data_IF_648576578924
#
_entry.id   IF_648576578924
#
_cell.length_a   1.000
_cell.length_b   1.000
_cell.length_c   1.000
_cell.angle_alpha   90.00
_cell.angle_beta   90.00
_cell.angle_gamma   90.00
#
_symmetry.space_group_name_H-M   'P 1'
#
loop_
_entity.id
_entity.type
_entity.pdbx_description
1 polymer ?
#
# COMPACT_ATOMS: atom_id res chain seq x y z
N UNK A 1 -26.29 1.59 -19.39
CA UNK A 1 -25.44 2.79 -20.58
C UNK A 1 -26.01 4.16 -20.05
N UNK A 2 -26.40 4.61 -19.14
CA UNK A 2 -27.20 5.64 -18.12
C UNK A 2 -26.36 6.74 -17.97
N UNK A 3 -25.04 6.21 -17.19
CA UNK A 3 -24.00 7.27 -17.38
C UNK A 3 -23.39 8.12 -18.10
N UNK A 4 -22.45 7.70 -18.92
CA UNK A 4 -21.62 8.05 -19.94
C UNK A 4 -22.26 9.09 -21.13
N UNK A 5 -24.01 9.21 -20.80
CA UNK A 5 -24.62 9.92 -21.78
C UNK A 5 -24.79 11.52 -21.13
N UNK A 6 -24.59 11.83 -19.26
CA UNK A 6 -24.42 12.92 -18.66
C UNK A 6 -23.06 13.78 -18.93
N UNK A 7 -22.12 13.23 -19.44
CA UNK A 7 -21.24 13.67 -20.16
C UNK A 7 -20.24 14.82 -19.12
N UNK A 8 -19.51 15.41 -18.59
CA UNK A 8 -18.52 15.66 -17.87
C UNK A 8 -19.06 15.67 -16.51
N UNK A 9 -20.21 16.27 -15.92
CA UNK A 9 -20.93 16.29 -14.85
C UNK A 9 -21.37 14.71 -13.80
N UNK A 10 -21.76 13.62 -14.89
CA UNK A 10 -21.50 12.34 -14.07
C UNK A 10 -20.11 11.79 -13.98
N UNK A 11 -18.80 12.90 -14.73
CA UNK A 11 -17.46 12.43 -14.26
C UNK A 11 -16.98 13.07 -13.20
N UNK A 12 -17.06 14.35 -13.07
CA UNK A 12 -16.95 14.94 -11.81
C UNK A 12 -17.64 14.48 -10.47
N UNK A 13 -18.89 13.99 -10.22
CA UNK A 13 -19.63 13.26 -9.69
C UNK A 13 -18.67 11.67 -9.09
N UNK A 14 -18.12 11.13 -9.78
CA UNK A 14 -17.39 9.94 -9.96
C UNK A 14 -16.60 9.91 -9.56
N UNK A 15 -15.72 11.18 -9.98
CA UNK A 15 -14.36 11.94 -9.29
C UNK A 15 -14.22 11.89 -7.93
N UNK A 16 -15.41 13.08 -7.15
CA UNK A 16 -15.76 13.09 -6.07
C UNK A 16 -16.28 11.97 -5.24
N UNK A 17 -17.35 11.11 -5.73
CA UNK A 17 -17.25 9.95 -5.01
C UNK A 17 -16.03 8.62 -4.26
N UNK A 18 -15.37 8.72 -5.63
CA UNK A 18 -14.42 7.91 -5.34
C UNK A 18 -13.11 8.63 -4.39
N UNK A 19 -13.25 9.86 -4.23
CA UNK A 19 -11.77 10.63 -3.27
C UNK A 19 -12.58 10.67 -1.74
N UNK A 20 -13.97 10.78 -1.55
CA UNK A 20 -14.21 10.54 -0.30
C UNK A 20 -14.25 9.10 0.53
N UNK A 21 -14.04 9.30 1.45
CA UNK A 21 -13.90 8.47 2.60
C UNK A 21 -14.25 7.73 3.33
N UNK A 22 -16.13 8.74 3.48
CA UNK A 22 -16.96 8.34 3.66
C UNK A 22 -17.93 7.44 2.88
N UNK A 23 -18.09 7.70 1.65
CA UNK A 23 -18.30 5.99 0.66
C UNK A 23 -17.62 4.58 1.44
N UNK A 24 -18.81 3.91 1.03
CA UNK A 24 -18.83 2.21 0.61
C UNK A 24 -17.45 2.20 -0.35
N UNK A 25 -16.45 1.33 0.52
CA UNK A 25 -15.43 0.82 -0.33
C UNK A 25 -15.69 -0.05 -1.13
N UNK A 26 -16.84 -1.23 -1.16
CA UNK A 26 -17.70 -1.70 -2.29
C UNK A 26 -17.93 -0.57 -3.61
N UNK A 27 -18.51 0.41 -3.12
CA UNK A 27 -19.08 1.43 -3.88
C UNK A 27 -17.09 2.18 -4.90
N UNK A 28 -16.56 2.53 -4.21
CA UNK A 28 -15.76 3.10 -4.46
C UNK A 28 -14.36 2.29 -5.67
N UNK A 29 -14.75 0.90 -5.25
CA UNK A 29 -13.85 -0.28 -5.96
C UNK A 29 -14.28 -0.50 -6.89
N UNK A 30 -15.66 0.10 -7.62
CA UNK A 30 -16.49 -0.43 -9.15
C UNK A 30 -16.17 1.29 -9.60
N UNK A 31 -16.17 2.18 -8.93
CA UNK A 31 -15.61 3.66 -9.85
C UNK A 31 -14.82 3.83 -11.22
N UNK A 32 -13.44 3.36 -10.38
CA UNK A 32 -12.50 3.58 -11.67
C UNK A 32 -13.11 2.90 -12.79
N UNK A 33 -13.09 1.64 -13.21
CA UNK A 33 -13.49 1.03 -14.65
C UNK A 33 -14.63 1.39 -15.02
N UNK A 34 -15.98 2.66 -14.08
CA UNK A 34 -16.67 3.02 -14.79
C UNK A 34 -16.16 4.25 -15.42
N UNK A 35 -15.56 5.06 -14.61
CA UNK A 35 -14.07 6.47 -15.14
C UNK A 35 -13.37 6.21 -16.32
N UNK A 36 -13.11 4.70 -16.78
CA UNK A 36 -12.43 4.49 -17.67
C UNK A 36 -13.42 4.60 -19.59
N UNK A 37 -14.66 4.39 -19.04
CA UNK A 37 -15.72 4.37 -20.03
C UNK A 37 -15.76 5.46 -20.82
N UNK A 38 -15.23 6.86 -20.38
CA UNK A 38 -15.42 7.86 -20.84
C UNK A 38 -14.46 8.44 -21.92
N UNK A 39 -14.58 9.56 -21.93
CA UNK A 39 -13.55 9.63 -23.38
C UNK A 39 -12.07 9.75 -22.73
N UNK A 40 -11.08 9.01 -23.15
CA UNK A 40 -9.81 8.67 -23.05
C UNK A 40 -9.05 10.38 -22.05
N UNK A 41 -9.17 11.01 -23.02
CA UNK A 41 -8.26 12.00 -22.03
C UNK A 41 -8.93 12.39 -20.85
N UNK A 42 -10.38 12.76 -20.61
CA UNK A 42 -10.65 13.35 -19.04
C UNK A 42 -10.65 12.04 -18.35
N UNK A 43 -10.67 10.98 -18.70
CA UNK A 43 -10.61 9.90 -17.62
C UNK A 43 -9.10 9.37 -17.27
N UNK A 44 -8.61 9.79 -17.90
CA UNK A 44 -6.96 9.68 -18.17
C UNK A 44 -6.31 10.60 -17.02
N UNK A 45 -6.71 12.15 -17.10
CA UNK A 45 -6.54 12.94 -15.95
C UNK A 45 -7.19 12.83 -14.73
N UNK A 46 -8.52 12.40 -14.48
CA UNK A 46 -9.04 12.23 -13.25
C UNK A 46 -8.57 10.59 -13.14
N UNK A 47 -7.98 9.54 -13.61
CA UNK A 47 -7.55 8.69 -12.40
C UNK A 47 -6.12 8.73 -12.19
N UNK A 48 -5.26 9.85 -13.08
CA UNK A 48 -3.82 10.05 -12.87
C UNK A 48 -4.00 10.95 -11.74
N UNK A 49 -5.02 12.46 -11.41
CA UNK A 49 -5.08 12.91 -10.17
C UNK A 49 -5.80 11.86 -8.45
N UNK A 50 -6.56 10.74 -9.08
CA UNK A 50 -6.75 9.92 -7.84
C UNK A 50 -5.68 9.38 -7.40
N UNK A 51 -4.63 9.08 -8.04
CA UNK A 51 -3.50 8.13 -7.78
C UNK A 51 -2.84 9.47 -6.21
N UNK A 52 -2.88 10.35 -6.33
CA UNK A 52 -2.46 11.11 -5.31
C UNK A 52 -3.56 11.23 -3.81
N UNK A 53 -4.95 11.17 -4.33
CA UNK A 53 -5.92 11.32 -3.74
C UNK A 53 -6.38 10.63 -2.70
N UNK A 54 -6.70 9.19 -3.22
CA UNK A 54 -6.84 7.81 -2.75
C UNK A 54 -5.68 7.40 -2.01
N UNK A 55 -6.03 7.26 -0.53
CA UNK A 55 -5.56 6.31 0.52
C UNK A 55 -5.69 4.99 0.87
N UNK A 56 -6.75 4.50 0.65
CA UNK A 56 -6.87 3.06 0.63
C UNK A 56 -6.43 2.47 -0.70
N UNK A 57 -4.62 1.60 -0.59
CA UNK A 57 -4.51 1.01 -1.42
C UNK A 57 -4.97 -0.35 -2.20
N UNK A 58 -6.47 -0.69 -2.09
CA UNK A 58 -7.12 -1.45 -2.96
C UNK A 58 -7.76 -0.37 -3.94
N UNK A 59 -8.27 0.48 -3.19
CA UNK A 59 -8.73 1.45 -4.33
C UNK A 59 -8.06 2.28 -5.09
N UNK A 60 -6.75 2.32 -4.62
CA UNK A 60 -5.04 2.65 -5.62
C UNK A 60 -5.45 1.81 -6.52
N UNK A 61 -5.44 0.42 -6.20
CA UNK A 61 -5.02 -0.73 -7.31
C UNK A 61 -6.34 -0.46 -8.54
N UNK A 62 -7.59 -0.26 -7.74
CA UNK A 62 -8.31 -0.35 -8.70
C UNK A 62 -8.31 0.92 -10.07
N UNK A 63 -7.80 2.16 -9.26
CA UNK A 63 -7.26 3.39 -10.17
C UNK A 63 -6.44 2.86 -11.61
N UNK A 64 -5.07 2.23 -11.01
CA UNK A 64 -4.21 1.80 -11.38
C UNK A 64 -4.46 0.87 -12.83
N UNK A 65 -5.73 -0.34 -12.26
CA UNK A 65 -5.92 -1.02 -13.71
C UNK A 65 -6.63 -0.58 -14.49
N UNK A 66 -7.27 0.47 -14.19
CA UNK A 66 -8.41 1.12 -14.86
C UNK A 66 -7.74 1.72 -15.96
N UNK A 67 -6.38 2.91 -15.14
CA UNK A 67 -5.56 3.90 -16.03
C UNK A 67 -4.75 2.66 -16.89
N UNK A 68 -3.99 1.69 -16.37
CA UNK A 68 -3.56 0.61 -17.16
C UNK A 68 -4.55 0.04 -18.89
N UNK A 69 -5.40 -0.03 -18.67
CA UNK A 69 -6.30 -0.68 -19.79
C UNK A 69 -6.88 0.39 -20.32
N UNK A 70 -6.64 1.95 -20.02
CA UNK A 70 -7.17 3.10 -20.59
C UNK A 70 -6.13 3.09 -21.41
N UNK A 71 -4.80 3.20 -21.24
CA UNK A 71 -3.07 3.50 -21.75
C UNK A 71 -3.23 2.40 -22.93
N UNK A 72 -3.14 0.87 -22.67
CA UNK A 72 -3.18 -0.43 -23.50
C UNK A 72 -4.72 0.10 -24.73
N UNK A 73 -5.42 0.91 -24.45
CA UNK A 73 -6.59 0.65 -25.47
C UNK A 73 -6.17 2.19 -26.41
N UNK A 74 -5.13 3.17 -25.77
CA UNK A 74 -4.94 3.99 -26.42
C UNK A 74 -3.76 4.74 -26.33
N UNK A 75 -2.21 3.86 -26.82
CA UNK A 75 -1.17 4.23 -26.48
C UNK A 75 -0.66 5.53 -27.31
N UNK A 76 -0.88 6.51 -27.84
CA UNK A 76 -1.34 8.26 -28.04
C UNK A 76 -1.93 8.68 -26.94
N UNK A 77 -2.12 8.04 -25.76
CA UNK A 77 -2.99 9.14 -24.81
C UNK A 77 -1.68 9.97 -24.04
N UNK A 78 -1.79 11.51 -24.08
CA UNK A 78 -0.89 11.85 -23.03
C UNK A 78 -1.39 11.91 -21.16
N UNK A 79 -0.62 11.73 -20.65
CA UNK A 79 -0.70 11.66 -19.59
C UNK A 79 0.45 12.25 -18.77
N UNK A 80 -0.15 13.10 -17.82
CA UNK A 80 0.91 13.80 -16.49
C UNK A 80 1.75 12.88 -15.61
N UNK A 81 2.91 12.50 -16.68
CA UNK A 81 4.37 11.85 -16.08
C UNK A 81 4.73 12.63 -14.98
N UNK A 82 5.03 13.62 -14.34
CA UNK A 82 5.45 13.85 -13.20
C UNK A 82 4.46 13.44 -11.88
N UNK A 83 3.13 13.09 -12.28
CA UNK A 83 2.34 12.76 -10.92
C UNK A 83 2.12 11.37 -10.90
N UNK A 84 2.34 10.31 -12.10
CA UNK A 84 2.82 9.16 -11.74
C UNK A 84 3.73 8.94 -11.37
N UNK A 85 4.88 9.60 -11.78
CA UNK A 85 6.48 9.40 -11.64
C UNK A 85 6.39 9.64 -9.58
N UNK A 86 5.69 10.52 -8.70
CA UNK A 86 5.16 11.10 -8.28
C UNK A 86 4.89 10.17 -7.04
N UNK A 87 3.51 9.13 -7.70
CA UNK A 87 2.94 8.04 -7.25
C UNK A 87 4.02 6.71 -7.35
N UNK A 88 4.60 6.05 -8.00
CA UNK A 88 5.58 5.55 -8.11
C UNK A 88 6.51 5.54 -6.74
N UNK A 89 7.09 6.81 -6.84
CA UNK A 89 8.34 7.14 -5.57
C UNK A 89 7.43 6.85 -4.31
N UNK A 90 6.11 7.19 -4.04
CA UNK A 90 5.31 7.10 -3.19
C UNK A 90 4.81 5.58 -2.87
N UNK A 91 5.01 4.79 -3.74
CA UNK A 91 4.74 2.89 -3.56
C UNK A 91 5.84 2.30 -3.06
N UNK A 92 6.86 3.09 -3.70
CA UNK A 92 7.92 2.90 -3.37
C UNK A 92 8.60 2.66 -2.22
N UNK A 93 8.63 3.89 -1.55
CA UNK A 93 8.70 4.39 0.16
C UNK A 93 8.00 3.53 0.68
N UNK A 94 6.12 3.30 -0.03
CA UNK A 94 5.34 2.54 1.36
C UNK A 94 5.98 0.97 1.28
N UNK A 95 6.50 0.58 -0.17
CA UNK A 95 6.72 -1.12 0.30
C UNK A 95 7.97 -0.80 1.14
N UNK A 96 8.87 -0.34 0.97
CA UNK A 96 10.11 -0.69 2.09
C UNK A 96 10.04 -0.31 3.60
N UNK A 97 8.65 0.65 3.57
CA UNK A 97 8.28 0.88 4.99
C UNK A 97 7.73 -0.52 5.51
N UNK A 98 7.09 -0.95 4.73
CA UNK A 98 6.21 -2.27 4.77
C UNK A 98 7.27 -3.50 5.26
N UNK A 99 8.37 -4.00 4.82
CA UNK A 99 9.74 -4.12 4.44
C UNK A 99 10.08 -4.26 5.92
N UNK A 100 10.12 -2.95 6.50
CA UNK A 100 11.13 -2.42 7.30
C UNK A 100 10.66 -3.01 8.56
N UNK A 101 8.82 -2.18 8.99
CA UNK A 101 8.38 -2.99 9.60
C UNK A 101 8.05 -4.34 9.85
N UNK A 102 7.43 -5.22 9.09
CA UNK A 102 7.71 -6.41 8.84
C UNK A 102 8.99 -6.92 10.04
N UNK A 103 10.10 -6.80 9.52
CA UNK A 103 11.45 -7.11 9.83
C UNK A 103 11.78 -7.04 11.23
N UNK A 104 11.45 -5.07 11.48
CA UNK A 104 11.50 -4.85 13.31
C UNK A 104 10.60 -6.29 14.13
N UNK A 105 9.46 -6.14 13.96
CA UNK A 105 8.46 -7.28 14.33
C UNK A 105 8.74 -8.68 14.19
N UNK A 106 9.36 -8.91 13.12
CA UNK A 106 9.87 -10.37 13.40
C UNK A 106 10.90 -10.59 14.11
N UNK A 107 12.19 -9.26 13.97
CA UNK A 107 13.40 -9.49 15.42
C UNK A 107 12.45 -9.87 16.62
N UNK A 108 11.79 -8.72 17.09
CA UNK A 108 11.34 -8.41 18.52
C UNK A 108 10.14 -9.29 19.43
N UNK A 109 9.76 -9.85 17.72
CA UNK A 109 7.78 -10.29 18.36
C UNK A 109 8.36 -11.96 19.00
N UNK A 110 9.38 -12.69 19.15
CA UNK A 110 9.44 -13.72 19.23
C UNK A 110 10.09 -13.57 20.80
N UNK A 111 10.53 -12.74 20.84
CA UNK A 111 10.88 -12.21 22.77
C UNK A 111 9.50 -11.79 23.69
N UNK A 112 9.11 -10.48 22.86
CA UNK A 112 7.62 -9.57 23.95
C UNK A 112 6.41 -10.27 23.84
N UNK A 113 5.86 -11.22 22.71
CA UNK A 113 4.67 -11.05 22.31
C UNK A 113 4.57 -12.84 23.03
N UNK A 114 5.37 -13.02 23.73
CA UNK A 114 5.36 -15.37 24.45
C UNK A 114 5.11 -16.08 22.92
N UNK A 115 5.54 -17.00 22.81
CA UNK A 115 5.41 -18.11 22.08
C UNK A 115 3.71 -18.25 21.89
N UNK A 116 3.39 -18.14 20.27
CA UNK A 116 2.02 -18.30 20.20
C UNK A 116 0.88 -17.03 19.80
N UNK A 117 1.09 -15.71 20.10
CA UNK A 117 0.05 -14.95 19.82
C UNK A 117 -0.19 -14.95 18.68
N UNK A 118 -1.57 -15.14 18.20
CA UNK A 118 -2.08 -15.19 17.03
C UNK A 118 -2.29 -13.75 16.21
N UNK A 119 -2.14 -12.75 17.29
CA UNK A 119 -2.05 -11.38 16.47
C UNK A 119 -0.88 -10.79 15.88
N UNK A 120 0.20 -11.62 16.62
CA UNK A 120 1.73 -11.02 16.30
C UNK A 120 1.60 -11.62 14.83
N UNK A 121 1.60 -13.07 14.76
CA UNK A 121 1.71 -13.55 13.22
C UNK A 121 1.03 -12.76 12.60
N UNK A 122 -0.66 -12.59 12.59
CA UNK A 122 -1.77 -11.89 11.49
C UNK A 122 -0.75 -10.14 11.21
N UNK A 123 -0.03 -9.63 12.03
CA UNK A 123 0.63 -8.41 12.19
C UNK A 123 1.83 -8.47 10.76
N UNK A 124 2.35 -9.82 10.98
CA UNK A 124 3.46 -9.96 10.64
C UNK A 124 2.68 -10.33 8.68
N UNK A 125 2.04 -11.33 9.03
CA UNK A 125 1.34 -11.53 7.16
C UNK A 125 0.81 -10.64 6.54
N UNK A 126 -0.04 -9.49 7.69
CA UNK A 126 -0.66 -8.01 7.09
C UNK A 126 0.25 -7.30 6.57
N UNK A 127 1.67 -7.55 7.28
CA UNK A 127 2.80 -6.27 6.46
C UNK A 127 3.51 -6.83 5.35
N UNK A 128 3.54 -8.42 5.43
CA UNK A 128 4.07 -8.99 3.66
C UNK A 128 2.98 -8.82 3.21
N UNK A 129 2.07 -9.05 2.86
CA UNK A 129 0.61 -8.59 1.79
C UNK A 129 0.70 -7.22 1.83
N UNK A 130 0.92 -6.42 2.60
CA UNK A 130 1.05 -5.08 2.38
C UNK A 130 2.37 -4.49 1.25
N UNK A 131 3.36 -4.95 1.69
CA UNK A 131 4.81 -5.05 0.97
C UNK A 131 4.27 -5.98 -0.49
N UNK A 132 3.63 -6.83 -0.59
CA UNK A 132 3.37 -7.62 -2.10
C UNK A 132 2.29 -6.75 -2.74
N UNK A 133 1.56 -6.03 -2.06
CA UNK A 133 0.47 -5.05 -2.84
C UNK A 133 1.01 -3.71 -3.13
N UNK A 134 2.12 -3.30 -2.39
CA UNK A 134 2.72 -2.38 -2.98
C UNK A 134 3.62 -2.84 -4.32
N UNK A 135 4.14 -3.33 -3.84
CA UNK A 135 4.92 -4.29 -5.79
C UNK A 135 4.04 -4.09 -6.62
N UNK A 136 2.99 -4.74 -6.71
CA UNK A 136 2.11 -5.36 -7.91
C UNK A 136 1.57 -3.79 -8.04
N UNK A 137 1.89 -2.22 -7.50
CA UNK A 137 1.17 -1.42 -7.87
C UNK A 137 2.93 -0.56 -8.28
N UNK A 138 3.60 -0.71 -7.90
CA UNK A 138 4.83 -0.40 -8.47
C UNK A 138 5.04 -0.88 -9.72
N UNK A 139 4.45 -2.25 -10.45
CA UNK A 139 4.74 -2.78 -11.33
C UNK A 139 3.72 -2.07 -12.67
N UNK A 140 2.73 -1.79 -11.98
CA UNK A 140 1.23 -1.28 -12.79
C UNK A 140 1.84 0.22 -13.39
N UNK A 141 2.19 1.11 -12.03
CA UNK A 141 2.94 2.21 -12.60
C UNK A 141 3.99 2.12 -13.47
N UNK A 142 5.16 1.64 -13.63
CA UNK A 142 6.15 1.17 -14.11
C UNK A 142 5.23 0.98 -16.27
N UNK A 143 4.52 -0.04 -15.62
CA UNK A 143 3.12 -0.16 -17.11
C UNK A 143 2.63 0.79 -18.00
N UNK A 144 2.23 1.65 -17.11
CA UNK A 144 1.47 3.34 -17.37
C UNK A 144 2.92 4.04 -17.94
N UNK A 145 3.78 3.91 -17.30
CA UNK A 145 4.80 5.07 -17.47
C UNK A 145 6.00 4.50 -18.83
N UNK A 146 5.61 3.43 -19.52
CA UNK A 146 6.28 2.65 -20.37
C UNK A 146 5.38 1.73 -21.29
N UNK A 147 4.14 2.28 -21.82
CA UNK A 147 2.84 1.32 -22.48
C UNK A 147 3.42 0.84 -23.76
N UNK A 148 4.29 0.58 -24.28
CA UNK A 148 5.19 -0.12 -25.20
C UNK A 148 6.34 -0.84 -25.07
N UNK A 149 6.47 -1.31 -23.56
CA UNK A 149 7.36 -2.31 -23.41
C UNK A 149 6.33 -3.05 -22.51
N UNK A 150 6.82 -4.35 -22.90
CA UNK A 150 5.92 -5.45 -22.25
C UNK A 150 6.09 -5.92 -21.15
N UNK A 151 5.78 -4.44 -19.82
CA UNK A 151 6.45 -4.88 -18.20
C UNK A 151 5.69 -5.66 -18.03
N UNK A 152 4.75 -6.60 -18.69
CA UNK A 152 4.12 -7.63 -17.80
C UNK A 152 5.18 -9.00 -17.84
N UNK A 153 5.60 -8.96 -18.94
CA UNK A 153 6.76 -10.23 -19.55
C UNK A 153 7.70 -9.91 -18.83
N UNK A 154 8.48 -8.50 -18.67
CA UNK A 154 9.41 -8.81 -17.85
C UNK A 154 9.36 -8.47 -16.02
N UNK A 155 8.22 -8.36 -15.52
CA UNK A 155 8.11 -8.82 -14.15
C UNK A 155 7.85 -10.03 -14.09
N UNK A 156 6.67 -10.96 -14.73
CA UNK A 156 7.41 -12.42 -14.61
C UNK A 156 8.50 -12.76 -15.28
N UNK A 157 9.27 -12.57 -16.12
CA UNK A 157 10.61 -13.01 -16.40
C UNK A 157 11.56 -12.94 -14.83
N UNK A 158 11.40 -11.85 -14.41
CA UNK A 158 12.39 -11.45 -12.93
C UNK A 158 11.96 -12.55 -11.87
N UNK A 159 10.52 -13.09 -12.09
CA UNK A 159 10.97 -14.21 -11.23
C UNK A 159 11.08 -15.77 -11.43
N UNK A 160 11.40 -15.91 -12.83
CA UNK A 160 12.16 -17.16 -13.56
C UNK A 160 13.28 -17.58 -13.24
N UNK A 161 13.01 -19.15 -12.54
CA UNK A 161 13.65 -19.61 -12.37
C UNK A 161 15.28 -20.26 -12.81
N UNK A 162 14.63 -19.79 -14.33
CA UNK A 162 15.97 -19.86 -15.73
C UNK A 162 16.99 -18.43 -15.63
N UNK A 163 17.81 -18.24 -15.11
CA UNK A 163 19.11 -17.19 -15.13
C UNK A 163 19.47 -16.54 -16.17
N UNK A 164 18.93 -16.97 -17.36
CA UNK A 164 19.28 -16.11 -18.55
C UNK A 164 17.89 -15.30 -18.65
N UNK A 165 16.66 -16.17 -18.56
CA UNK A 165 15.33 -14.87 -18.64
C UNK A 165 15.66 -13.42 -17.23
N UNK A 166 15.68 -14.42 -16.21
CA UNK A 166 16.09 -13.31 -14.74
C UNK A 166 17.04 -12.45 -15.34
N UNK A 167 18.09 -12.55 -15.84
CA UNK A 167 18.99 -11.70 -16.12
C UNK A 167 18.97 -10.40 -17.04
N UNK A 168 18.12 -11.08 -18.66
CA UNK A 168 17.33 -10.46 -19.54
C UNK A 168 16.53 -9.27 -18.86
N UNK A 169 15.60 -9.89 -17.96
CA UNK A 169 14.47 -9.18 -17.50
C UNK A 169 14.84 -7.87 -16.96
N UNK A 170 15.68 -8.09 -15.97
CA UNK A 170 16.66 -7.20 -15.47
C UNK A 170 17.18 -6.02 -16.25
N UNK A 171 17.98 -6.46 -17.16
CA UNK A 171 18.68 -5.51 -17.92
C UNK A 171 17.82 -4.81 -18.62
N UNK A 172 16.31 -5.23 -19.09
CA UNK A 172 15.19 -4.38 -19.68
C UNK A 172 14.35 -3.68 -18.94
N UNK A 173 14.38 -4.08 -17.67
CA UNK A 173 13.48 -3.22 -16.39
C UNK A 173 14.70 -1.47 -15.83
N UNK A 174 16.44 -1.84 -15.95
CA UNK A 174 16.98 -0.93 -15.76
C UNK A 174 16.85 0.15 -17.05
N UNK A 175 16.51 -0.67 -18.71
CA UNK A 175 16.75 0.37 -19.70
C UNK A 175 15.98 1.49 -18.85
N UNK A 176 14.61 1.17 -18.50
CA UNK A 176 13.46 2.11 -18.53
C UNK A 176 13.06 3.41 -17.47
N UNK A 177 13.72 2.68 -16.38
CA UNK A 177 13.66 3.04 -15.12
C UNK A 177 15.06 4.05 -14.85
N UNK A 178 14.10 5.09 -14.06
CA UNK A 178 14.57 5.97 -13.84
C UNK A 178 16.18 5.82 -13.22
N UNK A 179 17.33 6.38 -13.40
CA UNK A 179 18.66 6.33 -12.93
C UNK A 179 18.41 6.01 -11.02
N UNK A 180 17.89 7.18 -10.59
CA UNK A 180 18.05 6.97 -9.30
C UNK A 180 16.57 6.34 -8.61
N UNK A 181 15.64 5.80 -9.23
CA UNK A 181 15.11 4.29 -9.14
C UNK A 181 15.78 2.99 -8.81
N UNK A 182 16.53 2.64 -9.80
CA UNK A 182 17.24 1.43 -10.41
C UNK A 182 17.15 0.46 -9.56
N UNK A 183 17.87 1.06 -8.45
CA UNK A 183 18.25 -0.16 -7.41
C UNK A 183 17.19 0.17 -6.28
N UNK A 184 16.13 1.05 -5.83
CA UNK A 184 15.47 0.37 -4.81
C UNK A 184 14.20 -0.46 -5.80
N UNK A 185 13.87 0.07 -6.90
CA UNK A 185 12.67 -1.49 -8.41
C UNK A 185 13.81 -2.22 -8.26
N UNK A 186 15.08 -2.55 -8.61
CA UNK A 186 15.34 -4.14 -8.80
C UNK A 186 16.05 -4.57 -7.45
N UNK A 187 15.94 -3.90 -6.19
CA UNK A 187 16.05 -4.47 -4.88
C UNK A 187 14.63 -4.97 -4.48
N UNK A 188 13.54 -4.74 -4.92
CA UNK A 188 12.14 -4.81 -4.32
C UNK A 188 11.85 -6.12 -5.49
N UNK A 189 13.06 -6.77 -6.59
CA UNK A 189 12.92 -8.05 -7.53
C UNK A 189 13.44 -8.79 -7.24
N UNK A 190 14.68 -8.86 -7.21
CA UNK A 190 15.62 -9.40 -6.91
C UNK A 190 15.77 -10.94 -5.99
N UNK A 191 16.15 -11.78 -6.27
CA UNK A 191 16.33 -12.86 -4.84
C UNK A 191 16.81 -12.72 -3.98
N UNK A 192 16.94 -11.74 -2.93
CA UNK A 192 17.99 -11.28 -2.34
C UNK A 192 17.31 -11.31 -1.02
N UNK A 193 18.45 -11.67 -0.09
CA UNK A 193 17.92 -11.54 1.49
C UNK A 193 16.94 -10.21 1.77
N UNK A 194 16.28 -10.01 2.64
CA UNK A 194 15.33 -8.94 3.31
C UNK A 194 16.01 -8.12 3.47
N UNK A 195 16.84 -8.42 4.12
CA UNK A 195 18.06 -7.12 4.87
C UNK A 195 18.85 -6.68 3.76
N UNK A 196 18.95 -7.02 3.18
CA UNK A 196 19.89 -6.68 1.81
C UNK A 196 18.71 -5.74 0.90
N UNK A 197 17.67 -6.40 0.46
CA UNK A 197 16.46 -5.52 -0.03
C UNK A 197 16.32 -4.25 0.49
N UNK A 198 15.89 -4.61 1.57
CA UNK A 198 15.59 -3.02 2.44
C UNK A 198 17.05 -2.06 2.45
N UNK A 199 18.02 -2.20 2.17
CA UNK A 199 19.13 -1.90 1.83
C UNK A 199 19.26 -1.11 0.62
N UNK A 200 18.80 -1.66 -0.31
CA UNK A 200 18.40 -0.85 -1.70
C UNK A 200 17.51 -0.11 -2.05
N UNK A 201 16.56 0.87 -0.51
CA UNK A 201 16.02 1.46 -0.66
C UNK A 201 17.09 2.71 -0.84
N UNK A 202 17.94 3.09 -0.44
CA UNK A 202 18.60 4.33 -0.46
C UNK A 202 17.69 5.52 0.01
N UNK A 203 17.75 6.47 -0.93
CA UNK A 203 16.94 7.79 -0.31
C UNK A 203 15.89 7.47 -0.14
N UNK A 204 14.88 6.87 -0.59
CA UNK A 204 13.69 5.89 -0.54
C UNK A 204 13.54 6.05 0.97
N UNK A 205 13.74 5.19 1.72
CA UNK A 205 13.81 4.82 3.14
C UNK A 205 14.83 4.55 4.11
N UNK A 206 15.26 5.06 4.86
CA UNK A 206 15.68 4.96 5.83
C UNK A 206 15.40 3.83 7.19
N UNK A 207 16.38 2.88 7.23
CA UNK A 207 16.18 1.58 8.31
C UNK A 207 15.44 2.36 9.68
N UNK A 208 14.83 2.04 9.87
CA UNK A 208 14.34 2.49 11.24
C UNK A 208 14.52 0.84 12.08
N UNK A 209 15.30 1.21 13.74
CA UNK A 209 15.53 0.39 14.42
C UNK A 209 14.74 0.78 16.08
N UNK A 210 13.23 0.52 15.50
CA UNK A 210 12.20 1.20 16.69
C UNK A 210 12.61 -0.22 17.75
N UNK A 211 12.27 0.47 19.41
CA UNK A 211 11.67 -0.65 19.93
C UNK A 211 10.29 -0.89 19.68
N UNK A 212 9.61 -2.48 20.26
CA UNK A 212 8.61 -2.97 20.07
C UNK A 212 7.16 -1.85 20.33
N UNK A 213 7.48 -1.12 20.98
CA UNK A 213 6.53 -0.10 21.68
C UNK A 213 6.37 0.98 20.80
N UNK A 214 7.74 1.31 20.23
CA UNK A 214 8.04 2.54 18.84
C UNK A 214 7.49 2.03 17.74
N UNK A 215 7.29 0.71 17.64
CA UNK A 215 7.17 -0.02 16.44
C UNK A 215 5.02 -0.24 16.43
N UNK A 216 4.56 -0.14 17.29
CA UNK A 216 3.07 -0.27 17.91
C UNK A 216 2.39 1.23 17.38
N UNK A 217 3.22 1.82 18.02
CA UNK A 217 3.61 3.56 17.67
C UNK A 217 3.24 3.56 16.53
N UNK A 218 4.04 3.44 15.75
CA UNK A 218 4.17 3.92 14.19
C UNK A 218 3.34 3.04 13.22
N UNK A 219 2.70 1.96 13.45
CA UNK A 219 1.75 0.99 13.03
C UNK A 219 0.35 1.74 13.31
N UNK A 220 -0.20 2.55 14.47
CA UNK A 220 -0.89 3.14 14.91
C UNK A 220 -1.65 4.34 14.26
N UNK A 221 -0.17 4.88 13.42
CA UNK A 221 -0.19 5.33 12.88
C UNK A 221 -0.16 5.65 11.06
N UNK A 222 -0.60 4.46 10.66
CA UNK A 222 -0.14 3.88 9.61
C UNK A 222 -1.59 4.06 8.47
N UNK A 223 -1.91 4.81 7.16
CA UNK A 223 -2.85 5.04 6.27
C UNK A 223 -3.46 3.63 5.84
N UNK A 224 -4.28 2.68 6.91
CA UNK A 224 -4.78 1.51 7.07
C UNK A 224 -5.27 1.45 8.06
N UNK A 225 -6.82 1.85 8.20
CA UNK A 225 -7.68 0.96 9.06
C UNK A 225 -7.19 -0.19 9.91
N UNK A 226 -7.23 -1.63 8.55
CA UNK A 226 -6.74 -2.45 9.13
C UNK A 226 -5.66 -2.80 9.86
N UNK A 227 -4.64 -2.74 9.50
CA UNK A 227 -3.37 -2.55 9.86
C UNK A 227 -3.46 -1.68 11.54
N UNK A 228 -3.77 -1.10 11.51
CA UNK A 228 -4.47 -0.08 13.07
C UNK A 228 -5.32 -0.63 13.62
N UNK A 229 -6.34 -1.29 13.42
CA UNK A 229 -6.62 -2.12 14.03
C UNK A 229 -6.40 -3.36 14.22
N UNK A 230 -5.95 -4.24 14.05
CA UNK A 230 -4.67 -5.46 14.71
C UNK A 230 -3.48 -4.94 14.96
N UNK A 231 -3.08 -3.68 14.94
CA UNK A 231 -1.73 -2.76 16.24
C UNK A 231 -2.68 -2.94 17.16
N UNK A 232 -4.34 -2.17 17.45
CA UNK A 232 -4.76 -1.54 18.40
C UNK A 232 -4.99 -2.83 19.13
N UNK A 233 -5.80 -3.92 18.46
CA UNK A 233 -6.21 -5.36 19.13
C UNK A 233 -4.88 -5.62 20.19
N UNK A 234 -3.62 -5.93 19.33
CA UNK A 234 -2.17 -5.96 19.84
C UNK A 234 -1.65 -5.37 20.93
N UNK A 235 -2.06 -4.41 21.00
CA UNK A 235 -1.64 -3.28 22.31
C UNK A 235 -2.71 -3.51 23.66
N UNK A 236 -3.53 -3.97 23.64
CA UNK A 236 -4.66 -4.48 23.94
C UNK A 236 -4.51 -5.72 24.97
N UNK A 237 -3.95 -7.07 23.67
CA UNK A 237 -3.71 -7.79 24.12
C UNK A 237 -2.45 -8.15 25.10
N UNK A 238 -1.43 -7.39 24.79
CA UNK A 238 -0.28 -7.40 25.81
C UNK A 238 -0.40 -6.21 26.63
N UNK A 239 -1.44 -5.47 26.80
CA UNK A 239 -1.96 -4.82 27.82
C UNK A 239 -1.07 -3.51 27.62
N UNK A 240 -0.10 -3.05 27.06
CA UNK A 240 0.68 -1.86 26.89
C UNK A 240 0.18 -0.73 27.26
N UNK A 241 0.30 -0.40 28.44
CA UNK A 241 -0.58 0.94 28.96
C UNK A 241 -0.11 2.31 28.59
N UNK A 242 1.37 2.39 27.99
CA UNK A 242 1.64 3.54 28.16
C UNK A 242 1.27 3.77 26.42
N UNK A 243 0.67 3.00 25.64
CA UNK A 243 0.19 3.20 24.47
C UNK A 243 -1.26 3.69 24.31
N UNK A 244 -2.04 3.69 25.61
CA UNK A 244 -3.31 4.02 25.71
C UNK A 244 -3.48 5.38 25.01
N UNK A 245 -2.69 6.16 25.80
CA UNK A 245 -2.77 7.67 25.02
C UNK A 245 -2.78 7.92 23.56
N UNK A 246 -2.30 7.42 22.97
CA UNK A 246 -1.68 6.98 21.40
C UNK A 246 -3.45 6.18 21.04
N UNK A 247 -3.84 5.43 21.68
CA UNK A 247 -4.81 4.57 21.02
C UNK A 247 -6.00 5.78 20.85
N UNK A 248 -6.31 6.11 22.17
CA UNK A 248 -7.38 6.87 22.63
C UNK A 248 -7.49 8.58 21.75
N UNK A 249 -6.39 8.89 21.38
CA UNK A 249 -6.05 10.20 20.36
C UNK A 249 -6.67 9.72 18.80
N UNK A 250 -6.49 8.33 18.60
CA UNK A 250 -7.45 7.68 17.49
C UNK A 250 -8.58 8.35 17.09
N UNK A 251 -8.78 8.95 15.49
CA UNK A 251 -10.05 9.52 15.60
C UNK A 251 -10.46 8.84 13.85
N UNK A 252 -10.95 7.57 14.46
CA UNK A 252 -11.75 6.31 13.15
C UNK A 252 -13.08 6.68 12.91
N UNK A 253 -13.27 6.43 11.99
CA UNK A 253 -14.54 6.61 11.26
C UNK A 253 -15.62 6.17 12.33
N UNK A 254 -16.93 6.35 12.53
CA UNK A 254 -18.00 6.01 12.89
C UNK A 254 -18.10 4.99 12.62
N UNK A 255 -18.73 3.89 13.13
CA UNK A 255 -19.25 2.58 12.91
C UNK A 255 -18.14 1.35 12.25
N UNK A 256 -16.57 2.03 11.95
CA UNK A 256 -15.92 1.36 11.22
C UNK A 256 -15.11 -0.07 12.38
N UNK A 257 -15.02 -0.78 11.88
CA UNK A 257 -14.09 -2.06 12.90
C UNK A 257 -13.14 -1.50 13.78
N UNK A 258 -12.34 -0.27 13.28
CA UNK A 258 -11.50 0.18 14.07
C UNK A 258 -12.10 0.96 15.30
N UNK A 259 -13.03 1.63 14.70
CA UNK A 259 -13.74 2.63 16.01
C UNK A 259 -14.14 1.53 16.97
N UNK A 260 -14.74 0.72 16.82
CA UNK A 260 -15.06 -1.00 18.10
C UNK A 260 -14.15 -0.86 18.42
N UNK A 261 -12.66 -2.13 17.68
CA UNK A 261 -11.19 -2.19 18.44
C UNK A 261 -10.90 -1.23 19.22
N UNK A 262 -10.49 0.55 19.25
CA UNK A 262 -10.24 1.01 20.05
C UNK A 262 -11.09 1.23 21.26
N UNK A 263 -12.38 1.54 21.24
CA UNK A 263 -13.68 1.33 22.47
C UNK A 263 -13.32 -0.04 23.34
N UNK A 264 -12.82 -0.97 22.68
CA UNK A 264 -12.48 -2.58 23.44
C UNK A 264 -11.26 -2.24 24.19
N UNK A 265 -10.18 -1.71 23.40
CA UNK A 265 -9.05 -1.24 23.96
C UNK A 265 -8.74 -0.69 24.84
N UNK A 266 -9.16 0.31 24.84
CA UNK A 266 -9.47 1.27 25.62
C UNK A 266 -9.73 1.27 27.29
N UNK A 267 -11.11 0.13 27.27
CA UNK A 267 -11.37 -0.29 28.35
C UNK A 267 -10.42 -1.36 28.94
N UNK A 268 -10.01 -2.65 27.77
CA UNK A 268 -9.11 -3.33 28.26
C UNK A 268 -8.21 -2.90 29.28
N UNK A 269 -7.51 -1.37 28.70
CA UNK A 269 -6.28 -1.12 29.74
C UNK A 269 -6.39 -0.07 30.41
N UNK A 270 -7.77 -0.12 31.01
CA UNK A 270 -8.24 0.63 32.14
C UNK A 270 -8.15 -0.15 32.74
N UNK A 271 -8.55 -1.65 32.92
CA UNK A 271 -8.72 -2.29 33.73
C UNK A 271 -7.24 -2.95 34.84
N UNK A 272 -7.16 -2.67 36.32
CA UNK A 272 -6.01 -2.97 36.84
C UNK A 272 -5.86 -4.53 36.33
N UNK A 273 -5.00 -5.04 36.17
CA UNK A 273 -4.21 -6.54 36.37
C UNK A 273 -5.18 -7.16 37.31
N UNK A 274 -5.95 -7.92 37.48
CA UNK A 274 -6.29 -9.39 38.57
C UNK A 274 -5.44 -9.72 39.24
N UNK A 275 -4.92 -8.97 40.62
CA UNK A 275 -3.96 -10.21 40.86
C UNK A 275 -4.08 -11.56 41.06
N UNK A 276 -3.03 -12.13 40.18
CA UNK A 276 -3.08 -13.52 40.47
C UNK A 276 -3.15 -14.01 42.14
N UNK A 277 -3.86 -14.30 42.75
CA UNK A 277 -4.34 -15.24 43.42
C UNK A 277 -3.67 -16.50 44.11
#
# INVERSE_FOLDING_TARGET
>A
KTLVGLGETALGMLDGTLADEGEDLRVRLQIPKTIARFAPPSAARILVHQLAAVRNGAVRYRVLRALNRLVADNPTLKLDRPSIKAALERELRAAYRFLDWRLALERDGGRNAGPGSTVHGLLVKMLRDKHENARERIFRLLGVLHPHQDVQTIFRGLGSSRADVSASSQELLESFVAPNLREAVSGLIDDIPDAQRLRSAGALHTPTNPSYVDLLRELLGADSDSLRSLAVYHIAELRLSELKPTVEALEPKPDSLLATVVRNAVSLLAAEPEAAS
#
